data_IF_353738001167
#
_entry.id   IF_353738001167
#
_cell.length_a   1.000
_cell.length_b   1.000
_cell.length_c   1.000
_cell.angle_alpha   90.00
_cell.angle_beta   90.00
_cell.angle_gamma   90.00
#
_symmetry.space_group_name_H-M   'P 1'
#
loop_
_entity.id
_entity.type
_entity.pdbx_description
1 polymer ?
#
# COMPACT_ATOMS: atom_id res chain seq x y z
N UNK A 1 -7.12 4.01 13.63
CA UNK A 1 -5.97 3.76 13.34
C UNK A 1 -5.71 2.17 12.72
N UNK A 2 -5.64 1.68 12.50
CA UNK A 2 -5.08 0.52 11.90
C UNK A 2 -3.75 -0.06 12.83
N UNK A 3 -3.84 -1.50 13.52
CA UNK A 3 -2.18 -1.81 14.11
C UNK A 3 -1.75 -2.59 13.36
N UNK A 4 -2.08 -2.99 12.60
CA UNK A 4 -1.65 -3.99 11.34
C UNK A 4 -0.88 -2.95 10.03
N UNK A 5 0.63 -2.98 9.62
CA UNK A 5 0.08 -2.61 8.18
C UNK A 5 -0.66 -2.76 7.07
N UNK A 6 -0.85 -1.98 6.51
CA UNK A 6 -1.72 -1.94 4.82
C UNK A 6 -0.91 -2.71 3.64
N UNK A 7 0.15 -2.21 3.81
CA UNK A 7 0.85 -3.24 2.78
C UNK A 7 2.42 -3.45 3.00
N UNK A 8 3.11 -4.78 3.11
CA UNK A 8 4.53 -5.09 3.69
C UNK A 8 4.71 -5.51 2.13
N UNK A 9 6.34 -5.48 2.49
CA UNK A 9 6.93 -5.96 1.13
C UNK A 9 6.77 -7.49 0.97
N UNK A 10 6.41 -8.00 0.12
CA UNK A 10 6.09 -10.03 -0.41
C UNK A 10 7.26 -9.94 -1.73
N UNK A 11 6.86 -9.28 -2.87
CA UNK A 11 6.88 -9.48 -3.91
C UNK A 11 8.64 -9.49 -4.35
N UNK A 12 9.37 -10.06 -5.26
CA UNK A 12 10.76 -10.20 -5.69
C UNK A 12 10.94 -8.91 -5.76
N UNK A 13 10.18 -7.63 -6.80
CA UNK A 13 10.93 -6.53 -6.68
C UNK A 13 10.56 -5.89 -5.43
N UNK A 14 10.04 -6.04 -4.31
CA UNK A 14 9.63 -5.12 -3.18
C UNK A 14 10.84 -5.88 -1.71
N UNK A 15 11.27 -6.99 -1.72
CA UNK A 15 11.97 -7.76 -0.80
C UNK A 15 13.63 -7.65 -1.83
N UNK A 16 13.89 -7.60 -2.97
CA UNK A 16 15.48 -7.60 -3.30
C UNK A 16 15.32 -6.71 -5.08
N UNK A 17 17.15 -7.38 -4.98
CA UNK A 17 17.07 -6.65 -6.29
C UNK A 17 17.33 -5.02 -6.90
N UNK A 18 17.04 -4.26 -5.48
CA UNK A 18 16.80 -3.11 -5.96
C UNK A 18 18.21 -2.49 -4.94
N UNK A 19 17.73 -0.84 -4.86
CA UNK A 19 19.34 0.02 -4.19
C UNK A 19 18.94 -0.23 -2.76
N UNK A 20 17.52 -0.68 -2.63
CA UNK A 20 16.88 -0.88 -0.64
C UNK A 20 16.46 -2.22 -0.65
N UNK A 21 16.42 -3.09 -0.09
CA UNK A 21 15.66 -4.40 -0.32
C UNK A 21 14.61 -3.71 1.14
N UNK A 22 13.83 -4.62 1.01
CA UNK A 22 12.03 -5.43 1.81
C UNK A 22 11.62 -3.55 2.23
N UNK A 23 11.33 -3.14 1.20
CA UNK A 23 11.32 -1.62 0.89
C UNK A 23 9.37 -1.59 0.28
N UNK A 24 8.79 -0.92 0.71
CA UNK A 24 7.44 0.15 0.36
C UNK A 24 7.71 1.35 1.14
N UNK A 25 6.85 2.51 0.12
CA UNK A 25 7.07 3.68 0.21
C UNK A 25 5.94 3.94 -0.23
N UNK A 26 4.74 4.42 0.25
CA UNK A 26 3.78 5.35 -0.74
C UNK A 26 3.97 6.53 -0.76
N UNK A 27 4.08 6.80 -2.37
CA UNK A 27 3.97 8.53 -2.93
C UNK A 27 3.20 9.22 -3.40
N UNK A 28 2.09 8.73 -4.12
CA UNK A 28 0.88 9.77 -4.65
C UNK A 28 -0.07 8.40 -4.17
N UNK A 29 -1.07 9.31 -4.04
CA UNK A 29 -2.05 8.75 -3.84
C UNK A 29 -3.91 9.11 -4.58
N UNK A 30 -4.45 8.63 -5.25
CA UNK A 30 -5.45 9.48 -6.11
C UNK A 30 -6.93 8.32 -6.00
N UNK A 31 -7.70 8.91 -5.63
CA UNK A 31 -9.15 8.69 -5.60
C UNK A 31 -10.05 8.61 -6.39
N UNK A 32 -10.49 8.16 -7.24
CA UNK A 32 -10.98 7.81 -8.62
C UNK A 32 -12.42 8.30 -8.23
N UNK A 33 -13.39 8.60 -9.47
CA UNK A 33 -15.26 8.70 -9.15
C UNK A 33 -15.80 7.66 -8.93
N UNK A 34 -15.58 6.42 -9.48
CA UNK A 34 -15.74 5.24 -8.90
C UNK A 34 -15.58 4.76 -7.13
N UNK A 35 -14.89 5.11 -6.46
CA UNK A 35 -14.30 5.35 -5.40
C UNK A 35 -13.00 3.91 -4.85
N UNK A 36 -12.53 3.86 -6.64
CA UNK A 36 -11.28 3.13 -6.20
C UNK A 36 -9.95 4.07 -5.61
N UNK A 37 -9.43 3.53 -5.03
CA UNK A 37 -7.95 4.54 -4.48
C UNK A 37 -6.91 3.65 -5.09
N UNK A 38 -6.19 4.42 -5.97
CA UNK A 38 -4.68 4.33 -6.12
C UNK A 38 -3.32 4.21 -5.82
N UNK A 39 -2.61 3.57 -5.10
CA UNK A 39 -1.89 4.12 -4.40
C UNK A 39 -0.38 3.32 -5.01
N UNK A 40 0.22 4.63 -5.24
CA UNK A 40 1.60 4.45 -5.74
C UNK A 40 2.86 5.02 -5.01
N UNK A 41 3.24 3.48 -5.13
CA UNK A 41 4.29 3.27 -3.97
C UNK A 41 6.02 2.92 -4.64
N UNK A 42 6.83 3.88 -4.03
CA UNK A 42 7.97 3.07 -4.33
C UNK A 42 8.68 1.64 -4.07
N UNK A 43 9.18 1.08 -4.67
CA UNK A 43 9.58 -0.56 -4.30
C UNK A 43 11.31 -0.73 -4.32
N UNK A 44 11.75 -0.93 -3.53
CA UNK A 44 13.09 -1.44 -3.26
C UNK A 44 14.24 -0.04 -3.88
N UNK A 45 13.68 0.86 -3.87
CA UNK A 45 13.72 2.48 -4.01
C UNK A 45 14.56 2.25 -5.37
N UNK A 46 13.60 1.94 -5.98
CA UNK A 46 14.25 1.43 -7.40
C UNK A 46 13.31 1.27 -8.35
N UNK A 47 11.65 0.78 -8.30
CA UNK A 47 10.60 1.03 -9.15
C UNK A 47 9.54 1.52 -8.60
N UNK A 48 8.54 2.00 -9.43
CA UNK A 48 7.19 2.79 -8.92
C UNK A 48 5.88 1.47 -9.10
N UNK A 49 5.24 1.42 -7.95
CA UNK A 49 4.50 -0.13 -8.06
C UNK A 49 2.86 0.74 -7.74
N UNK A 50 1.98 0.11 -8.69
CA UNK A 50 0.32 0.44 -7.67
C UNK A 50 -0.06 -0.84 -6.93
N UNK A 51 -0.72 -0.23 -5.81
CA UNK A 51 -2.13 -0.79 -5.18
C UNK A 51 -2.93 -0.42 -5.36
N UNK A 52 -4.61 -0.94 -5.57
CA UNK A 52 -5.45 -0.78 -5.62
C UNK A 52 -6.80 -0.70 -4.79
N UNK A 53 -7.51 -0.17 -4.12
CA UNK A 53 -8.47 -0.92 -2.94
C UNK A 53 -9.52 0.17 -3.28
N UNK A 54 -11.04 -0.44 -2.70
CA UNK A 54 -11.79 0.23 -2.36
C UNK A 54 -11.79 1.41 -1.67
N UNK A 55 -12.37 3.20 -1.30
CA UNK A 55 -11.76 3.72 -0.05
C UNK A 55 -12.99 3.34 1.22
N UNK A 56 -13.76 2.82 0.92
CA UNK A 56 -14.79 2.53 2.14
C UNK A 56 -14.24 1.21 3.05
N UNK A 57 -12.98 0.05 2.06
CA UNK A 57 -12.46 -0.48 2.87
C UNK A 57 -11.04 0.31 3.27
N UNK A 58 -10.59 1.01 3.35
CA UNK A 58 -9.36 1.48 3.79
C UNK A 58 -10.01 2.41 5.21
N UNK A 59 -11.22 2.82 4.95
CA UNK A 59 -11.87 3.69 6.42
C UNK A 59 -12.28 2.58 6.84
N UNK A 60 -12.98 1.04 6.61
CA UNK A 60 -12.99 0.10 7.86
C UNK A 60 -12.28 -0.14 8.22
N UNK A 61 -11.41 -0.58 7.71
CA UNK A 61 -9.67 -0.81 8.67
C UNK A 61 -9.54 0.21 9.42
N UNK A 62 -9.69 1.82 9.19
CA UNK A 62 -9.26 3.09 10.06
C UNK A 62 -10.08 2.68 11.35
N UNK A 63 -11.80 2.62 11.28
CA UNK A 63 -12.72 3.13 12.20
C UNK A 63 -12.98 2.16 12.95
N UNK A 64 -12.91 0.90 12.38
CA UNK A 64 -13.35 -0.38 12.93
C UNK A 64 -12.18 -1.18 13.46
N UNK A 65 -12.90 -1.64 15.04
CA UNK A 65 -11.70 -2.70 15.91
C UNK A 65 -11.66 -4.37 15.21
N UNK A 66 -10.60 -4.54 15.03
CA UNK A 66 -10.07 -5.83 13.91
C UNK A 66 -10.81 -6.85 14.94
N UNK A 67 -11.54 -7.82 14.45
CA UNK A 67 -12.54 -8.98 14.47
C UNK A 67 -11.56 -9.85 15.06
N UNK A 68 -10.84 -10.33 16.37
CA UNK A 68 -9.92 -10.78 16.69
C UNK A 68 -10.27 -12.52 16.07
#
# INVERSE_FOLDING_TARGET
MSRQPLLAPETDYEIGGGFRNHVIFPGGIILEDDGEVKIYYGSADTVECLATAHVDDLLRLCLEPEHR
#
